data_IF_420755021159
#
_entry.id   IF_420755021159
#
_cell.length_a   1.000
_cell.length_b   1.000
_cell.length_c   1.000
_cell.angle_alpha   90.00
_cell.angle_beta   90.00
_cell.angle_gamma   90.00
#
_symmetry.space_group_name_H-M   'P 1'
#
loop_
_entity.id
_entity.type
_entity.pdbx_description
1 polymer ?
#
# COMPACT_ATOMS: atom_id res chain seq x y z
N UNK A 1 -37.48 -11.84 84.78
CA UNK A 1 -36.11 -11.08 84.33
C UNK A 1 -35.47 -12.17 83.01
N UNK A 2 -36.17 -11.54 81.98
CA UNK A 2 -35.77 -12.65 80.40
C UNK A 2 -34.77 -11.93 79.38
N UNK A 3 -33.67 -12.10 79.42
CA UNK A 3 -32.72 -11.13 78.87
C UNK A 3 -32.79 -11.94 76.95
N UNK A 4 -33.54 -10.99 75.69
CA UNK A 4 -33.32 -11.10 74.56
C UNK A 4 -32.11 -10.60 74.38
N UNK A 5 -31.04 -11.58 73.90
CA UNK A 5 -30.31 -11.21 72.75
C UNK A 5 -30.84 -11.11 71.40
N UNK A 6 -30.60 -10.26 70.64
CA UNK A 6 -31.00 -9.84 69.33
C UNK A 6 -29.32 -10.05 68.29
N UNK A 7 -29.72 -11.53 67.80
CA UNK A 7 -29.06 -11.83 66.50
C UNK A 7 -29.17 -11.34 65.86
N UNK A 8 -27.38 -10.41 65.18
CA UNK A 8 -27.91 -9.59 63.57
C UNK A 8 -27.29 -10.63 62.65
N UNK A 9 -27.88 -11.16 61.75
CA UNK A 9 -27.76 -11.47 60.47
C UNK A 9 -27.48 -10.29 59.95
N UNK A 10 -25.93 -10.62 59.29
CA UNK A 10 -25.03 -10.08 58.23
C UNK A 10 -25.02 -10.92 57.12
N UNK A 11 -25.64 -10.47 55.90
CA UNK A 11 -25.99 -11.42 54.76
C UNK A 11 -24.68 -10.38 53.87
N UNK A 12 -24.10 -11.35 53.66
CA UNK A 12 -22.71 -10.69 52.78
C UNK A 12 -23.42 -11.36 51.21
N UNK A 13 -23.72 -10.38 50.39
CA UNK A 13 -23.78 -10.77 49.31
C UNK A 13 -22.87 -10.61 48.67
N UNK A 14 -22.44 -11.41 48.08
CA UNK A 14 -21.12 -11.69 47.57
C UNK A 14 -21.57 -11.58 45.53
N UNK A 15 -21.06 -10.20 44.97
CA UNK A 15 -21.00 -10.28 44.07
C UNK A 15 -20.76 -10.57 42.93
N UNK A 16 -20.72 -11.96 42.04
CA UNK A 16 -20.20 -12.58 40.95
C UNK A 16 -20.31 -11.74 40.20
N UNK A 17 -19.12 -11.38 40.03
CA UNK A 17 -18.76 -9.84 38.52
C UNK A 17 -18.46 -11.16 37.53
N UNK A 18 -19.29 -11.12 36.31
CA UNK A 18 -19.02 -12.16 35.34
C UNK A 18 -18.40 -11.17 34.10
N UNK A 19 -17.27 -11.27 34.28
CA UNK A 19 -16.51 -10.92 33.27
C UNK A 19 -16.91 -11.81 31.98
N UNK A 20 -17.71 -10.91 31.60
CA UNK A 20 -18.06 -11.77 29.64
C UNK A 20 -16.37 -11.69 29.05
N UNK A 21 -16.30 -13.05 28.58
CA UNK A 21 -15.14 -12.74 27.52
C UNK A 21 -15.44 -11.93 26.46
N UNK A 22 -14.64 -11.02 26.07
CA UNK A 22 -14.16 -10.24 24.52
C UNK A 22 -13.88 -11.25 23.56
N UNK A 23 -14.78 -12.20 23.28
CA UNK A 23 -14.90 -12.63 22.35
C UNK A 23 -15.77 -12.43 20.88
N UNK A 24 -15.23 -10.92 20.80
CA UNK A 24 -16.07 -10.41 19.38
C UNK A 24 -14.43 -9.81 18.32
N UNK A 25 -13.33 -9.82 18.80
CA UNK A 25 -12.20 -9.64 17.47
C UNK A 25 -11.55 -10.86 17.83
N UNK A 26 -11.39 -11.22 16.17
CA UNK A 26 -10.59 -12.25 15.65
C UNK A 26 -9.31 -12.10 16.69
N UNK A 27 -8.20 -12.93 16.71
CA UNK A 27 -6.77 -13.47 17.04
C UNK A 27 -6.25 -12.52 16.22
N UNK A 28 -5.72 -11.39 16.90
CA UNK A 28 -5.03 -10.35 16.11
C UNK A 28 -3.63 -11.04 15.78
N UNK A 29 -3.07 -11.20 14.40
CA UNK A 29 -1.93 -11.65 13.95
C UNK A 29 -0.49 -10.92 14.29
N UNK A 30 -0.58 -9.64 14.55
CA UNK A 30 0.59 -8.80 15.04
C UNK A 30 -0.01 -7.97 16.31
N UNK A 31 1.15 -8.15 17.01
CA UNK A 31 0.63 -6.94 18.39
C UNK A 31 0.74 -5.38 18.11
N UNK A 32 0.99 -5.05 17.18
CA UNK A 32 0.83 -3.68 16.51
C UNK A 32 -0.36 -3.52 15.36
N UNK A 33 -0.82 -2.33 15.17
CA UNK A 33 -1.41 -1.99 13.93
C UNK A 33 -0.95 -2.75 12.47
N UNK A 34 -1.72 -2.61 11.22
CA UNK A 34 -1.48 -3.35 9.66
C UNK A 34 -2.10 -1.58 9.16
N UNK A 35 -1.25 -1.10 7.87
CA UNK A 35 -1.70 -0.84 7.46
C UNK A 35 -1.83 -0.99 5.81
N UNK A 36 -2.58 -1.64 5.24
CA UNK A 36 -2.24 -1.97 3.64
C UNK A 36 -2.19 -0.70 2.86
N UNK A 37 -1.32 -0.35 2.08
CA UNK A 37 -0.88 0.16 1.52
C UNK A 37 -0.54 0.21 -0.28
N UNK A 38 -1.38 -1.24 -0.45
CA UNK A 38 -1.87 -1.74 -2.08
C UNK A 38 -3.19 -2.67 -1.82
N UNK A 39 -4.19 -2.20 -1.79
CA UNK A 39 -5.49 -2.99 -1.98
C UNK A 39 -5.79 -2.18 -3.12
N UNK A 40 -6.75 -3.15 -4.15
CA UNK A 40 -7.55 -3.28 -5.75
C UNK A 40 -8.81 -3.03 -5.52
N UNK A 41 -9.56 -2.05 -5.30
CA UNK A 41 -10.96 -2.42 -5.47
C UNK A 41 -11.85 -2.36 -6.73
N UNK A 42 -12.38 -3.65 -7.02
CA UNK A 42 -13.66 -3.11 -8.30
C UNK A 42 -14.95 -4.36 -8.29
N UNK A 43 -15.91 -3.71 -8.83
CA UNK A 43 -17.28 -4.13 -8.48
C UNK A 43 -17.63 -4.82 -9.63
N UNK A 44 -18.75 -5.73 -9.88
CA UNK A 44 -19.42 -6.15 -10.55
C UNK A 44 -20.63 -5.48 -11.49
N UNK A 45 -20.87 -3.96 -11.11
CA UNK A 45 -21.53 -3.17 -11.64
C UNK A 45 -21.35 -2.56 -12.95
N UNK A 46 -20.95 -2.82 -13.88
CA UNK A 46 -19.76 -2.59 -15.49
C UNK A 46 -21.23 -1.61 -16.26
N UNK A 47 -22.53 -1.30 -15.78
CA UNK A 47 -23.27 -0.31 -15.99
C UNK A 47 -22.89 1.10 -15.43
N UNK A 48 -22.65 0.35 -14.25
CA UNK A 48 -22.12 2.42 -13.47
C UNK A 48 -21.16 2.38 -13.32
N UNK A 49 -19.70 1.42 -13.78
CA UNK A 49 -18.44 1.56 -13.43
C UNK A 49 -17.99 0.72 -14.77
N UNK A 50 -18.16 1.36 -15.64
CA UNK A 50 -17.63 0.54 -16.77
C UNK A 50 -15.76 -0.09 -17.13
N UNK A 51 -16.03 -1.40 -17.56
CA UNK A 51 -14.72 -2.03 -17.65
C UNK A 51 -13.48 -1.34 -18.67
N UNK A 52 -12.50 -1.16 -18.33
CA UNK A 52 -11.68 -0.67 -19.06
C UNK A 52 -10.37 -1.22 -18.56
N UNK A 53 -10.62 -2.81 -19.51
CA UNK A 53 -9.42 -3.73 -18.74
C UNK A 53 -8.69 -4.34 -20.07
N UNK A 54 -8.57 -3.16 -21.07
CA UNK A 54 -7.63 -3.45 -21.86
C UNK A 54 -5.58 -3.45 -21.91
N UNK A 55 -5.36 -2.82 -20.32
CA UNK A 55 -4.26 -3.64 -19.82
C UNK A 55 -4.12 -4.19 -18.69
N UNK A 56 -5.24 -5.30 -18.51
CA UNK A 56 -5.17 -6.34 -17.79
C UNK A 56 -3.92 -6.98 -18.10
N UNK A 57 -2.78 -8.16 -16.96
CA UNK A 57 -2.08 -8.78 -17.19
C UNK A 57 -2.27 -9.97 -17.80
N UNK A 58 -3.90 -10.69 -17.78
CA UNK A 58 -3.20 -12.41 -18.35
C UNK A 58 -5.05 -11.74 -19.25
N UNK A 59 -5.22 -10.92 -19.36
CA UNK A 59 -6.10 -10.56 -20.93
C UNK A 59 -7.57 -10.13 -20.55
N UNK A 60 -8.04 -8.67 -21.05
CA UNK A 60 -9.34 -8.12 -20.62
C UNK A 60 -10.70 -9.34 -20.21
N UNK A 61 -11.03 -10.25 -20.83
CA UNK A 61 -11.70 -11.09 -20.94
C UNK A 61 -12.29 -11.68 -19.50
N UNK A 62 -10.61 -12.52 -19.35
CA UNK A 62 -10.05 -13.20 -17.97
C UNK A 62 -10.38 -12.02 -16.46
N UNK A 63 -10.32 -11.00 -16.83
CA UNK A 63 -9.95 -9.87 -15.67
C UNK A 63 -11.72 -9.91 -15.39
N UNK A 64 -12.48 -9.31 -16.60
CA UNK A 64 -13.86 -9.03 -16.55
C UNK A 64 -14.39 -10.34 -16.16
N UNK A 65 -14.59 -11.53 -16.24
CA UNK A 65 -14.99 -12.30 -15.69
C UNK A 65 -14.20 -12.46 -13.90
N UNK A 66 -13.35 -12.19 -14.30
CA UNK A 66 -12.45 -12.44 -12.59
C UNK A 66 -13.71 -11.09 -11.75
N UNK A 67 -13.94 -10.29 -12.18
CA UNK A 67 -14.14 -8.78 -11.41
C UNK A 67 -15.81 -9.08 -11.61
N UNK A 68 -16.37 -9.61 -12.23
CA UNK A 68 -17.83 -10.36 -12.33
C UNK A 68 -18.46 -11.36 -11.22
N UNK A 69 -17.59 -12.34 -11.29
CA UNK A 69 -17.33 -13.36 -10.26
C UNK A 69 -17.38 -13.13 -8.83
N UNK A 70 -16.33 -12.48 -8.61
CA UNK A 70 -15.46 -12.34 -7.37
C UNK A 70 -15.11 -10.85 -7.62
N UNK A 71 -16.16 -9.94 -7.10
CA UNK A 71 -15.65 -8.52 -7.20
C UNK A 71 -14.82 -8.38 -5.68
N UNK A 72 -13.67 -7.23 -5.86
CA UNK A 72 -13.23 -6.65 -4.47
C UNK A 72 -13.88 -5.30 -4.07
N UNK A 73 -15.34 -5.70 -3.23
CA UNK A 73 -15.98 -4.45 -3.18
C UNK A 73 -15.65 -3.97 -1.57
N UNK A 74 -15.99 -2.76 -0.90
CA UNK A 74 -15.19 -2.53 0.56
C UNK A 74 -15.76 -3.89 1.52
N UNK A 75 -16.77 -3.98 1.30
CA UNK A 75 -17.39 -5.07 2.03
C UNK A 75 -16.53 -6.72 1.88
N UNK A 76 -16.60 -6.86 0.85
CA UNK A 76 -15.38 -7.89 0.61
C UNK A 76 -13.78 -7.83 0.77
N UNK A 77 -13.52 -6.61 1.18
CA UNK A 77 -11.69 -6.34 1.47
C UNK A 77 -11.66 -5.69 2.84
N UNK A 78 -12.64 -5.08 3.27
CA UNK A 78 -13.28 -5.12 5.06
C UNK A 78 -12.89 -6.11 6.21
N UNK A 79 -13.88 -6.82 5.22
CA UNK A 79 -13.84 -8.55 6.09
C UNK A 79 -12.56 -8.76 6.60
N UNK A 80 -12.46 -9.27 5.09
CA UNK A 80 -10.69 -9.93 4.63
C UNK A 80 -9.77 -8.64 6.04
N UNK A 81 -9.80 -7.43 6.40
CA UNK A 81 -8.85 -6.63 6.53
C UNK A 81 -9.11 -6.78 8.34
N UNK A 82 -10.54 -6.72 8.54
CA UNK A 82 -11.08 -7.13 9.44
C UNK A 82 -10.36 -8.05 10.46
N UNK A 83 -10.60 -9.00 9.64
CA UNK A 83 -10.08 -10.56 10.13
C UNK A 83 -8.35 -10.67 10.18
N UNK A 84 -7.30 -9.85 9.41
CA UNK A 84 -6.35 -9.92 9.94
C UNK A 84 -5.81 -8.69 10.56
N UNK A 85 -7.02 -7.80 11.50
CA UNK A 85 -6.32 -7.06 11.52
C UNK A 85 -5.59 -5.56 10.95
N UNK A 86 -6.16 -5.42 9.95
CA UNK A 86 -6.03 -3.90 9.29
C UNK A 86 -6.76 -2.88 9.30
N UNK A 87 -5.85 -1.85 9.86
CA UNK A 87 -7.43 -0.67 10.22
C UNK A 87 -7.92 0.19 9.22
N UNK A 88 -6.65 0.77 7.89
CA UNK A 88 -6.87 1.29 6.82
C UNK A 88 -5.96 0.73 5.91
N UNK A 89 -6.32 1.30 4.41
CA UNK A 89 -5.24 1.29 3.89
C UNK A 89 -5.26 2.09 2.55
N UNK A 90 -4.47 2.21 1.52
CA UNK A 90 -4.54 2.46 -0.03
C UNK A 90 -5.81 1.93 -0.73
N UNK A 91 -6.63 2.47 -1.12
CA UNK A 91 -7.18 2.07 -2.33
C UNK A 91 -6.64 2.18 -3.26
N UNK A 92 -5.68 1.58 -4.23
CA UNK A 92 -4.97 1.79 -5.46
C UNK A 92 -5.75 1.69 -6.55
N UNK A 93 -5.94 2.84 -7.36
CA UNK A 93 -6.47 2.31 -8.67
C UNK A 93 -6.06 1.49 -9.52
N UNK A 94 -6.91 0.46 -10.16
CA UNK A 94 -6.68 -0.57 -10.80
C UNK A 94 -6.45 -0.73 -11.98
N UNK A 95 -5.42 -0.51 -12.93
CA UNK A 95 -4.61 -0.44 -13.68
C UNK A 95 -5.39 -1.29 -14.69
N UNK A 96 -5.96 -2.74 -14.06
CA UNK A 96 -6.34 -3.91 -14.82
C UNK A 96 -8.24 -4.11 -14.99
N UNK A 97 -8.51 -3.32 -14.54
CA UNK A 97 -9.94 -2.71 -14.73
C UNK A 97 -10.30 -1.59 -15.45
N UNK A 98 -9.77 -0.43 -14.50
CA UNK A 98 -10.81 0.78 -14.64
C UNK A 98 -9.98 1.97 -15.37
N UNK A 99 -8.38 1.97 -15.77
CA UNK A 99 -7.43 2.31 -15.75
C UNK A 99 -7.25 3.82 -15.23
N UNK A 100 -7.78 5.16 -15.89
CA UNK A 100 -7.56 6.32 -15.77
C UNK A 100 -8.85 6.62 -15.25
N UNK A 101 -10.08 5.61 -14.89
CA UNK A 101 -11.09 5.85 -14.47
C UNK A 101 -11.26 5.53 -13.09
N UNK A 102 -11.33 6.57 -12.89
CA UNK A 102 -11.12 6.62 -10.54
C UNK A 102 -12.62 6.46 -10.25
N UNK A 103 -13.77 6.90 -11.01
CA UNK A 103 -14.78 7.11 -10.55
C UNK A 103 -15.48 5.46 -9.44
N UNK A 104 -14.95 4.80 -9.14
CA UNK A 104 -16.00 3.27 -8.42
C UNK A 104 -14.32 4.08 -7.37
N UNK A 105 -12.97 4.15 -7.30
CA UNK A 105 -12.45 4.15 -6.00
C UNK A 105 -12.72 5.74 -5.18
N UNK A 106 -13.39 6.91 -6.32
CA UNK A 106 -13.40 8.03 -5.61
C UNK A 106 -14.84 7.76 -4.64
N UNK A 107 -15.97 7.53 -5.02
CA UNK A 107 -16.91 6.82 -4.59
C UNK A 107 -17.18 6.17 -3.19
N UNK A 108 -16.05 4.97 -3.36
CA UNK A 108 -16.05 4.47 -2.06
C UNK A 108 -15.23 4.79 -0.92
N UNK A 109 -14.18 5.94 -1.49
CA UNK A 109 -13.53 6.14 -0.31
C UNK A 109 -14.27 7.53 0.58
N UNK A 110 -14.98 8.16 -0.59
CA UNK A 110 -15.88 9.09 -0.02
C UNK A 110 -16.80 8.77 0.97
N UNK A 111 -17.65 7.55 0.82
CA UNK A 111 -18.25 6.77 1.74
C UNK A 111 -17.58 5.95 2.49
N UNK A 112 -16.42 5.63 2.96
CA UNK A 112 -15.20 5.22 4.06
C UNK A 112 -14.33 5.83 4.17
N UNK A 113 -14.25 7.62 4.36
CA UNK A 113 -12.78 8.05 4.39
C UNK A 113 -11.74 7.54 5.46
N UNK A 114 -12.28 6.96 6.48
CA UNK A 114 -11.45 6.27 7.54
C UNK A 114 -10.74 4.94 7.17
N UNK A 115 -11.49 4.01 6.33
CA UNK A 115 -11.18 3.48 5.85
C UNK A 115 -9.81 2.90 4.58
N UNK A 116 -10.24 4.07 3.74
CA UNK A 116 -10.09 3.97 2.14
C UNK A 116 -9.03 5.10 1.97
N UNK A 117 -7.67 5.17 1.91
CA UNK A 117 -7.19 6.57 1.21
C UNK A 117 -6.71 6.50 -0.33
N UNK A 118 -7.35 6.92 -1.42
CA UNK A 118 -7.08 6.86 -2.79
C UNK A 118 -5.99 7.31 -2.99
N UNK A 119 -5.56 6.45 -3.83
CA UNK A 119 -4.68 6.85 -4.78
C UNK A 119 -4.93 6.45 -6.59
N UNK A 120 -5.02 7.42 -6.86
CA UNK A 120 -5.62 7.63 -7.99
C UNK A 120 -4.70 7.41 -9.70
N UNK A 121 -5.15 6.48 -10.82
CA UNK A 121 -4.28 6.72 -11.94
C UNK A 121 -4.19 7.79 -12.86
N UNK A 122 -3.88 8.44 -13.20
CA UNK A 122 -3.97 9.69 -14.49
C UNK A 122 -2.89 9.44 -15.57
N UNK A 123 -3.13 9.90 -16.75
CA UNK A 123 -2.18 10.44 -17.70
C UNK A 123 -1.43 11.21 -17.44
N UNK A 124 0.09 10.53 -17.26
CA UNK A 124 0.88 11.80 -16.58
C UNK A 124 1.65 12.84 -17.70
N UNK A 125 1.02 12.56 -18.81
CA UNK A 125 1.44 14.01 -20.06
C UNK A 125 0.33 14.57 -20.31
N UNK A 126 -1.21 14.24 -20.07
CA UNK A 126 -2.19 14.81 -19.79
C UNK A 126 -2.18 16.13 -19.64
N UNK A 127 -2.30 17.56 -20.09
CA UNK A 127 -2.15 18.69 -19.80
C UNK A 127 -3.52 19.37 -18.73
N UNK A 128 -4.16 17.68 -19.04
CA UNK A 128 -5.51 18.76 -17.82
C UNK A 128 -5.01 17.97 -16.07
N UNK A 129 -3.97 16.81 -16.47
CA UNK A 129 -3.94 16.35 -15.12
C UNK A 129 -3.60 17.25 -14.12
N UNK A 130 -2.72 18.03 -14.51
CA UNK A 130 -2.19 19.24 -13.13
C UNK A 130 -3.42 19.46 -12.23
N UNK A 131 -4.52 20.38 -13.27
CA UNK A 131 -5.61 20.61 -12.57
C UNK A 131 -6.44 19.83 -11.95
N UNK A 132 -6.56 18.59 -12.33
CA UNK A 132 -7.42 16.95 -11.88
C UNK A 132 -6.63 16.95 -10.13
N UNK A 133 -5.36 16.72 -10.71
CA UNK A 133 -4.72 16.48 -9.27
C UNK A 133 -4.99 17.19 -8.00
N UNK A 134 -4.93 18.90 -8.22
CA UNK A 134 -5.42 19.86 -7.39
C UNK A 134 -7.00 20.09 -6.96
N UNK A 135 -7.79 19.02 -7.95
CA UNK A 135 -9.30 18.88 -7.63
C UNK A 135 -9.24 18.26 -6.77
N UNK A 136 -9.11 16.61 -7.18
CA UNK A 136 -9.04 15.83 -6.86
C UNK A 136 -8.31 15.45 -5.63
N UNK A 137 -7.35 16.54 -5.00
CA UNK A 137 -6.65 16.54 -3.75
C UNK A 137 -7.44 16.91 -2.29
N UNK A 138 -7.91 18.32 -3.38
CA UNK A 138 -9.04 19.10 -2.39
C UNK A 138 -10.57 18.38 -1.79
N UNK A 139 -10.97 17.79 -3.02
CA UNK A 139 -12.54 17.35 -2.84
C UNK A 139 -12.52 15.99 -2.33
N UNK A 140 -11.90 14.96 -3.20
CA UNK A 140 -11.47 13.71 -3.24
C UNK A 140 -10.55 13.07 -1.93
N UNK A 141 -9.68 14.34 -1.24
CA UNK A 141 -8.55 13.71 -0.52
C UNK A 141 -7.80 12.99 -0.49
N UNK A 142 -7.76 12.67 -2.32
CA UNK A 142 -6.57 11.55 -2.85
C UNK A 142 -5.08 11.76 -1.96
N UNK A 143 -4.04 10.52 -1.29
CA UNK A 143 -2.81 11.45 -0.86
C UNK A 143 -2.04 10.78 -2.42
N UNK A 144 -2.45 10.23 -2.91
CA UNK A 144 -1.12 10.20 -4.31
C UNK A 144 -2.14 9.74 -5.62
N UNK A 145 -1.19 10.11 -6.27
CA UNK A 145 -1.62 9.32 -8.10
C UNK A 145 -0.50 8.17 -8.45
N UNK A 146 -0.58 7.39 -9.14
CA UNK A 146 -0.09 6.66 -9.80
C UNK A 146 0.37 6.10 -10.90
N UNK A 147 1.96 6.26 -11.24
CA UNK A 147 2.33 5.84 -12.34
C UNK A 147 2.90 4.54 -12.75
N UNK A 148 2.08 4.11 -14.23
CA UNK A 148 2.99 2.52 -14.62
C UNK A 148 2.93 2.37 -16.07
N UNK A 149 4.03 1.74 -16.73
CA UNK A 149 3.64 1.38 -18.04
C UNK A 149 5.24 1.18 -18.35
N UNK A 150 5.77 0.71 -19.35
CA UNK A 150 6.82 0.31 -20.01
C UNK A 150 7.75 1.28 -20.65
N UNK A 151 9.10 1.52 -20.76
CA UNK A 151 9.87 2.32 -21.18
C UNK A 151 9.70 2.69 -22.68
N UNK A 152 10.04 3.61 -23.28
CA UNK A 152 9.89 3.77 -24.51
C UNK A 152 11.16 3.30 -25.24
N UNK A 153 11.23 2.24 -25.93
CA UNK A 153 11.92 1.12 -26.98
C UNK A 153 13.22 1.47 -27.44
N UNK A 154 13.26 3.03 -27.69
CA UNK A 154 14.43 4.07 -28.64
C UNK A 154 15.62 4.76 -27.76
N UNK A 155 14.98 5.04 -26.37
CA UNK A 155 15.52 6.23 -25.31
C UNK A 155 15.40 5.12 -24.11
N UNK A 156 14.84 4.12 -23.42
CA UNK A 156 14.21 3.33 -22.69
C UNK A 156 14.09 4.32 -21.66
N UNK A 157 13.54 5.82 -21.80
CA UNK A 157 12.91 6.30 -20.86
C UNK A 157 11.71 5.99 -20.11
N UNK A 158 11.18 6.40 -19.65
CA UNK A 158 9.58 6.17 -18.93
C UNK A 158 9.35 7.35 -18.89
N UNK A 159 7.80 7.56 -19.92
CA UNK A 159 7.94 8.51 -19.99
C UNK A 159 7.19 9.56 -19.05
N UNK A 160 6.47 8.89 -17.94
CA UNK A 160 6.18 9.68 -16.75
C UNK A 160 7.22 9.83 -15.83
N UNK A 161 8.52 9.89 -16.36
CA UNK A 161 9.58 10.33 -15.81
C UNK A 161 10.69 11.27 -16.80
N UNK A 162 10.38 11.86 -17.58
CA UNK A 162 10.40 12.89 -18.67
C UNK A 162 9.94 13.90 -18.37
N UNK A 163 10.25 15.22 -18.93
CA UNK A 163 9.39 16.09 -19.12
C UNK A 163 8.55 16.45 -19.75
N UNK A 164 8.13 15.93 -20.49
CA UNK A 164 6.44 15.38 -21.20
C UNK A 164 5.75 15.26 -19.62
N UNK A 165 6.19 14.42 -18.66
CA UNK A 165 5.11 14.64 -17.29
C UNK A 165 5.35 15.99 -16.21
N UNK A 166 6.43 16.77 -16.50
CA UNK A 166 6.90 17.65 -15.45
C UNK A 166 5.36 18.46 -15.05
N UNK A 167 4.42 18.60 -15.80
CA UNK A 167 3.27 19.24 -15.41
C UNK A 167 2.69 18.16 -13.68
N UNK A 168 2.61 17.20 -14.54
CA UNK A 168 2.27 16.39 -13.09
C UNK A 168 3.33 16.19 -11.46
N UNK A 169 4.10 16.09 -12.15
CA UNK A 169 5.26 15.97 -10.83
C UNK A 169 5.53 17.52 -10.11
N UNK A 170 5.31 18.93 -10.80
CA UNK A 170 5.30 19.99 -10.53
C UNK A 170 4.16 20.00 -9.61
N UNK A 171 2.47 19.59 -10.27
CA UNK A 171 1.70 19.78 -9.45
C UNK A 171 1.53 18.72 -8.19
N UNK A 172 2.18 17.57 -7.80
CA UNK A 172 2.38 16.52 -6.82
C UNK A 172 3.18 16.77 -5.87
N UNK A 173 4.47 17.68 -6.62
CA UNK A 173 5.51 18.66 -5.25
C UNK A 173 4.68 19.75 -4.69
N UNK A 174 3.91 20.69 -5.25
CA UNK A 174 3.10 21.71 -4.56
C UNK A 174 2.26 21.09 -3.60
N UNK A 175 1.87 20.26 -3.99
CA UNK A 175 0.26 19.75 -3.18
C UNK A 175 0.88 18.58 -2.03
N UNK A 176 2.25 18.41 -2.33
CA UNK A 176 3.11 17.03 -1.30
C UNK A 176 1.91 16.19 -1.61
N UNK A 177 1.95 14.94 -2.29
CA UNK A 177 1.08 14.28 -3.05
C UNK A 177 1.91 12.98 -3.26
N UNK A 178 1.64 12.21 -2.65
CA UNK A 178 2.64 10.57 -2.96
C UNK A 178 2.67 10.67 -4.82
N UNK A 179 3.63 10.27 -5.23
CA UNK A 179 3.84 8.89 -6.68
C UNK A 179 4.26 7.49 -5.85
N UNK A 180 3.16 6.98 -6.41
CA UNK A 180 3.47 5.89 -6.77
C UNK A 180 4.26 5.62 -8.05
N UNK A 181 5.51 4.91 -8.20
CA UNK A 181 6.13 4.47 -9.21
C UNK A 181 5.73 2.55 -9.68
N UNK A 182 5.30 2.21 -10.48
CA UNK A 182 5.14 1.14 -10.98
C UNK A 182 6.05 0.62 -12.52
N UNK A 183 7.36 0.48 -12.74
CA UNK A 183 8.04 1.08 -14.01
C UNK A 183 7.93 -0.68 -14.36
N UNK A 184 8.00 -0.98 -15.56
CA UNK A 184 7.40 -2.70 -15.66
C UNK A 184 8.89 -2.38 -17.26
N UNK A 185 9.79 -3.30 -17.03
CA UNK A 185 10.80 -3.58 -17.71
C UNK A 185 12.53 -3.79 -17.24
N UNK A 186 13.23 -3.41 -18.09
CA UNK A 186 14.26 -3.39 -17.11
C UNK A 186 14.32 -2.11 -16.61
N UNK A 187 14.77 -2.45 -15.01
CA UNK A 187 14.66 -2.17 -13.75
C UNK A 187 16.29 -0.59 -13.70
N UNK A 188 17.12 -1.14 -14.27
CA UNK A 188 18.52 -0.53 -14.34
C UNK A 188 18.06 1.29 -14.47
N UNK A 189 17.69 1.14 -16.08
CA UNK A 189 16.95 2.71 -16.45
C UNK A 189 16.05 3.62 -15.64
N UNK A 190 15.51 2.74 -15.32
CA UNK A 190 13.75 2.99 -13.86
C UNK A 190 14.91 3.18 -13.09
N UNK A 191 15.47 2.88 -12.08
CA UNK A 191 16.01 3.57 -11.07
C UNK A 191 16.83 4.32 -10.86
N UNK A 192 17.87 4.80 -12.43
CA UNK A 192 18.51 6.68 -12.35
C UNK A 192 17.39 7.18 -12.55
N UNK A 193 16.28 7.11 -13.37
CA UNK A 193 15.17 7.89 -13.51
C UNK A 193 14.74 8.25 -12.27
N UNK A 194 14.29 7.72 -11.84
CA UNK A 194 13.67 7.46 -10.10
C UNK A 194 14.81 8.67 -9.36
N UNK A 195 16.37 8.13 -9.15
CA UNK A 195 17.05 9.14 -8.42
C UNK A 195 17.16 10.47 -8.99
N UNK A 196 16.93 10.80 -10.49
CA UNK A 196 16.56 12.19 -10.88
C UNK A 196 15.75 13.03 -10.49
N UNK A 197 14.45 12.48 -10.61
CA UNK A 197 13.39 12.50 -10.16
C UNK A 197 12.89 12.68 -8.49
N UNK A 198 13.57 11.97 -8.11
CA UNK A 198 13.50 12.52 -6.63
C UNK A 198 14.29 13.58 -6.10
N UNK A 199 15.63 13.55 -7.05
CA UNK A 199 16.22 14.85 -6.77
C UNK A 199 15.69 16.24 -7.10
N UNK A 200 15.15 16.18 -8.10
CA UNK A 200 14.38 16.88 -8.91
C UNK A 200 13.18 17.74 -8.14
N UNK A 201 12.32 16.70 -7.49
CA UNK A 201 11.14 17.30 -7.01
C UNK A 201 11.69 16.51 -5.27
N UNK A 202 11.69 16.95 -4.49
CA UNK A 202 12.11 16.94 -3.12
C UNK A 202 11.14 16.82 -2.11
N UNK A 203 9.89 17.48 -2.72
CA UNK A 203 8.64 17.36 -1.93
C UNK A 203 7.81 16.18 -2.62
N UNK A 204 8.04 15.50 -3.42
CA UNK A 204 7.23 14.42 -3.80
C UNK A 204 8.01 13.30 -3.04
N UNK A 205 6.99 12.58 -1.88
CA UNK A 205 7.59 10.89 -1.60
C UNK A 205 7.06 10.24 -2.83
N UNK A 206 8.43 9.47 -2.92
CA UNK A 206 8.23 8.71 -4.23
C UNK A 206 7.76 7.40 -3.42
N UNK A 207 6.58 6.41 -3.84
CA UNK A 207 6.46 5.07 -3.20
C UNK A 207 7.34 3.63 -4.33
N UNK A 208 7.82 3.21 -4.55
CA UNK A 208 8.50 2.49 -5.31
C UNK A 208 7.36 1.04 -5.32
N UNK A 209 6.22 0.65 -6.28
CA UNK A 209 5.78 -0.57 -5.69
C UNK A 209 6.39 -1.76 -6.16
N UNK A 210 6.40 -3.15 -5.24
CA UNK A 210 7.41 -3.98 -4.79
C UNK A 210 8.87 -3.73 -5.18
N UNK A 211 9.26 -2.64 -4.40
CA UNK A 211 10.62 -2.37 -3.77
C UNK A 211 11.46 -2.41 -5.73
N UNK A 212 10.60 -1.95 -6.84
CA UNK A 212 11.16 -1.47 -7.99
C UNK A 212 11.55 -2.80 -8.55
N UNK A 213 11.14 -4.04 -8.27
CA UNK A 213 11.04 -5.22 -8.79
C UNK A 213 12.24 -5.73 -8.91
N UNK A 214 13.27 -6.16 -7.96
CA UNK A 214 14.56 -6.61 -7.66
C UNK A 214 14.80 -7.63 -8.87
N UNK A 215 16.17 -8.17 -9.18
CA UNK A 215 16.24 -9.21 -9.92
C UNK A 215 17.04 -9.96 -9.22
N UNK A 216 16.46 -10.85 -8.38
CA UNK A 216 16.92 -12.12 -7.92
C UNK A 216 17.27 -13.11 -8.59
N UNK A 217 17.68 -13.10 -9.55
CA UNK A 217 18.36 -14.06 -10.65
C UNK A 217 19.46 -13.88 -10.98
N UNK A 218 19.75 -12.03 -11.19
CA UNK A 218 20.62 -11.72 -11.77
C UNK A 218 21.95 -10.95 -11.08
N UNK A 219 21.18 -10.88 -9.44
CA UNK A 219 22.06 -10.25 -8.44
C UNK A 219 21.85 -11.05 -6.94
N UNK A 220 21.66 -11.96 -6.93
CA UNK A 220 21.78 -12.88 -5.97
C UNK A 220 22.54 -12.61 -4.49
N UNK A 221 23.45 -11.93 -4.34
CA UNK A 221 24.31 -11.98 -3.07
C UNK A 221 23.81 -10.60 -2.83
N UNK A 222 22.95 -9.34 -3.66
CA UNK A 222 22.56 -8.03 -3.23
C UNK A 222 20.97 -8.30 -3.23
N UNK A 223 20.23 -9.69 -2.96
CA UNK A 223 18.94 -9.93 -3.14
C UNK A 223 18.32 -9.32 -4.46
N UNK A 224 18.80 -9.14 -5.38
CA UNK A 224 17.90 -8.72 -6.80
C UNK A 224 18.37 -7.31 -6.64
N UNK A 225 18.74 -6.30 -5.97
CA UNK A 225 19.13 -4.86 -6.00
C UNK A 225 20.69 -4.70 -6.77
N UNK A 226 20.28 -4.12 -7.98
CA UNK A 226 21.24 -3.71 -8.65
C UNK A 226 22.07 -2.19 -8.19
N UNK A 227 23.13 -1.54 -8.57
CA UNK A 227 23.89 -0.67 -8.17
C UNK A 227 23.16 0.77 -7.78
N UNK A 228 22.22 1.04 -9.08
CA UNK A 228 21.58 1.92 -9.29
C UNK A 228 19.93 1.91 -8.39
N UNK A 229 19.51 0.50 -7.52
CA UNK A 229 18.50 0.58 -6.88
C UNK A 229 19.30 1.16 -5.13
N UNK A 230 20.22 0.79 -5.25
CA UNK A 230 21.38 1.03 -3.99
C UNK A 230 21.53 2.42 -4.15
N UNK A 231 21.87 2.90 -4.83
CA UNK A 231 22.25 4.49 -5.39
C UNK A 231 20.35 5.66 -4.36
N UNK A 232 19.45 4.74 -4.28
CA UNK A 232 18.11 5.48 -3.75
C UNK A 232 18.12 5.29 -2.61
N UNK A 233 19.23 4.76 -1.77
CA UNK A 233 18.94 4.41 0.02
C UNK A 233 19.25 5.41 0.44
N UNK A 234 19.76 7.10 -0.23
CA UNK A 234 20.56 7.95 0.22
C UNK A 234 19.39 9.28 -0.09
N UNK A 235 17.94 8.83 -0.59
CA UNK A 235 17.04 9.45 -1.11
C UNK A 235 15.95 9.49 0.02
N UNK A 236 16.21 10.60 1.07
CA UNK A 236 14.96 10.68 2.34
C UNK A 236 13.40 10.65 1.74
N UNK A 237 12.99 11.00 0.27
CA UNK A 237 11.86 10.69 -0.15
C UNK A 237 11.68 10.06 -0.97
N UNK A 238 11.88 8.77 -1.09
CA UNK A 238 12.01 7.49 -1.78
C UNK A 238 11.46 6.36 -0.83
N UNK A 239 10.61 5.33 -1.21
CA UNK A 239 10.14 4.63 -0.44
C UNK A 239 9.28 3.36 -1.10
N UNK A 240 9.95 2.55 -0.51
CA UNK A 240 9.64 1.28 -1.22
C UNK A 240 8.42 0.23 -0.54
N UNK A 241 7.50 -0.28 -1.40
CA UNK A 241 6.53 -1.28 -0.91
C UNK A 241 6.97 -2.68 -1.04
N UNK A 242 6.87 -3.57 0.17
CA UNK A 242 7.22 -4.62 0.52
C UNK A 242 5.59 -5.64 0.56
N UNK A 243 5.17 -5.97 -0.65
CA UNK A 243 4.04 -6.55 -1.38
C UNK A 243 3.97 -8.06 -1.39
N UNK A 244 2.42 -8.62 -1.25
CA UNK A 244 2.45 -10.38 -1.34
C UNK A 244 3.06 -10.55 -3.24
N UNK A 245 2.71 -9.71 -4.01
CA UNK A 245 3.15 -10.18 -4.92
C UNK A 245 4.83 -10.67 -5.41
N UNK A 246 5.57 -9.46 -4.83
CA UNK A 246 7.18 -9.70 -4.40
C UNK A 246 7.40 -10.53 -3.31
N UNK A 247 6.78 -10.86 -2.49
CA UNK A 247 6.75 -12.09 -2.10
C UNK A 247 6.63 -13.49 -2.48
N UNK A 248 5.88 -13.39 -3.47
CA UNK A 248 5.92 -14.87 -4.54
C UNK A 248 7.25 -14.86 -5.24
N UNK A 249 7.64 -13.75 -5.73
CA UNK A 249 8.85 -13.48 -6.40
C UNK A 249 10.19 -13.92 -5.41
N UNK A 250 10.16 -13.77 -4.33
CA UNK A 250 11.14 -13.44 -3.77
C UNK A 250 11.11 -15.46 -3.37
N UNK A 251 9.88 -15.96 -3.04
CA UNK A 251 9.76 -17.55 -2.47
C UNK A 251 9.69 -18.14 -3.73
N UNK A 252 9.41 -18.03 -5.05
CA UNK A 252 9.68 -18.58 -6.33
C UNK A 252 11.35 -18.26 -6.47
N UNK A 253 12.03 -17.62 -5.98
CA UNK A 253 13.53 -17.39 -6.34
C UNK A 253 14.28 -18.31 -5.00
N UNK A 254 13.88 -19.36 -4.38
CA UNK A 254 13.83 -19.83 -3.45
C UNK A 254 14.47 -19.31 -1.79
N UNK A 255 14.43 -17.74 -2.46
CA UNK A 255 14.79 -16.95 -0.87
C UNK A 255 14.33 -17.18 0.01
N UNK A 256 14.41 -17.25 1.24
CA UNK A 256 13.80 -16.72 2.75
C UNK A 256 13.21 -15.66 3.37
N UNK A 257 11.96 -15.44 3.40
CA UNK A 257 11.45 -13.71 3.41
C UNK A 257 12.23 -13.25 4.34
N UNK A 258 12.43 -13.88 5.34
CA UNK A 258 13.46 -13.09 6.44
C UNK A 258 14.35 -12.53 5.96
N UNK A 259 14.92 -13.06 5.56
CA UNK A 259 16.60 -12.66 4.86
C UNK A 259 16.45 -11.62 4.18
N UNK A 260 15.86 -11.82 3.19
CA UNK A 260 15.01 -10.76 2.42
C UNK A 260 14.54 -9.39 2.62
N UNK A 261 13.71 -9.69 3.69
CA UNK A 261 13.11 -8.39 4.09
C UNK A 261 14.00 -7.72 5.47
N UNK A 262 15.07 -8.54 5.94
CA UNK A 262 16.16 -8.01 7.16
C UNK A 262 17.02 -6.79 5.99
N UNK A 263 17.62 -7.57 5.15
CA UNK A 263 18.70 -7.29 4.06
C UNK A 263 18.19 -5.71 3.43
N UNK A 264 16.76 -5.78 2.68
CA UNK A 264 15.98 -4.23 2.19
C UNK A 264 15.71 -3.71 3.53
N UNK A 265 15.38 -3.87 5.16
CA UNK A 265 15.70 -3.28 5.85
C UNK A 265 16.77 -2.46 6.41
N UNK A 266 17.72 -3.42 6.17
CA UNK A 266 19.10 -2.95 6.06
C UNK A 266 19.90 -1.58 5.23
N UNK A 267 19.50 -2.10 4.33
CA UNK A 267 20.12 -1.00 2.66
C UNK A 267 18.89 0.14 2.94
N UNK A 268 18.08 0.34 3.23
CA UNK A 268 16.76 1.19 3.03
C UNK A 268 16.13 2.28 4.67
N UNK A 269 16.27 1.01 5.47
CA UNK A 269 15.92 1.48 6.58
C UNK A 269 14.33 1.35 6.81
N UNK A 270 14.01 0.79 7.79
CA UNK A 270 12.68 0.25 8.31
C UNK A 270 11.38 1.52 8.14
N UNK A 271 12.45 2.44 8.19
CA UNK A 271 11.16 4.08 8.42
C UNK A 271 10.98 4.58 6.44
N UNK A 272 11.48 4.16 5.88
CA UNK A 272 11.79 3.80 4.45
C UNK A 272 10.14 2.77 3.77
N UNK A 273 10.09 1.71 4.15
CA UNK A 273 9.68 0.68 4.16
C UNK A 273 7.89 0.45 4.54
N UNK A 274 7.16 0.57 3.54
CA UNK A 274 5.72 0.47 3.44
C UNK A 274 5.09 -0.69 3.03
N UNK A 275 4.14 -2.09 3.65
CA UNK A 275 3.82 -2.95 3.61
C UNK A 275 2.67 -2.99 2.55
N UNK A 276 2.24 -3.89 2.03
CA UNK A 276 0.74 -4.01 1.34
C UNK A 276 0.62 -5.61 0.91
N UNK A 277 -0.80 -5.79 1.05
CA UNK A 277 -1.57 -6.83 1.21
C UNK A 277 -1.48 -7.42 -1.22
N UNK A 278 -1.96 -6.57 -1.56
CA UNK A 278 -1.84 -6.60 -3.18
C UNK A 278 -3.26 -7.36 -3.44
N UNK A 279 -4.19 -7.21 -2.61
CA UNK A 279 -5.64 -7.94 -2.13
C UNK A 279 -6.40 -7.21 -4.02
N UNK A 280 -6.85 -8.18 -4.20
CA UNK A 280 -7.36 -7.81 -5.86
C UNK A 280 -6.52 -8.48 -7.14
N UNK A 281 -5.28 -8.24 -6.95
CA UNK A 281 -4.11 -8.68 -8.15
C UNK A 281 -3.87 -10.03 -7.82
N UNK A 282 -3.16 -10.40 -6.28
CA UNK A 282 -2.79 -11.97 -6.20
C UNK A 282 -3.50 -12.62 -5.47
N UNK A 283 -3.47 -14.18 -6.04
CA UNK A 283 -4.68 -15.31 -6.36
C UNK A 283 -3.93 -16.08 -5.14
N UNK A 284 -2.86 -16.00 -4.17
CA UNK A 284 -2.94 -16.30 -3.28
C UNK A 284 -4.04 -16.43 -1.53
N UNK A 285 -3.67 -17.67 -0.81
CA UNK A 285 -4.12 -17.06 0.24
C UNK A 285 -3.77 -16.16 0.98
N UNK A 286 -4.34 -14.98 1.06
CA UNK A 286 -3.99 -13.47 1.69
C UNK A 286 -3.88 -13.68 2.77
N UNK A 287 -4.45 -14.89 3.66
CA UNK A 287 -4.14 -14.77 5.14
C UNK A 287 -3.00 -15.11 5.81
N UNK A 288 -2.13 -16.07 5.17
CA UNK A 288 -1.09 -16.80 5.21
C UNK A 288 0.10 -15.96 4.75
N UNK A 289 -0.40 -15.40 3.94
CA UNK A 289 0.86 -14.45 3.33
C UNK A 289 0.88 -13.21 4.09
N UNK A 290 0.08 -12.91 4.89
CA UNK A 290 0.04 -11.53 5.98
C UNK A 290 0.81 -12.31 6.96
N UNK A 291 0.29 -13.17 7.72
CA UNK A 291 1.02 -14.30 8.70
C UNK A 291 2.47 -14.60 7.87
N UNK A 292 3.11 -14.39 7.11
CA UNK A 292 3.99 -15.04 6.41
C UNK A 292 5.20 -13.25 6.36
N UNK A 293 4.45 -11.97 5.84
CA UNK A 293 5.48 -10.97 6.39
C UNK A 293 5.07 -10.18 7.38
N UNK A 294 4.52 -10.87 8.36
CA UNK A 294 4.83 -10.67 10.20
C UNK A 294 6.01 -11.35 10.34
N UNK A 295 5.84 -12.71 10.03
CA UNK A 295 7.40 -13.80 10.48
C UNK A 295 8.31 -13.41 9.82
N UNK A 296 7.95 -12.70 8.31
CA UNK A 296 9.62 -12.34 7.68
C UNK A 296 10.27 -10.81 8.64
N UNK A 297 9.55 -10.04 9.62
CA UNK A 297 10.03 -9.55 10.62
C UNK A 297 10.47 -9.94 11.85
N UNK A 298 10.52 -11.24 12.15
CA UNK A 298 11.13 -11.75 12.86
C UNK A 298 12.79 -11.27 13.65
N UNK A 299 13.10 -10.70 14.49
CA UNK A 299 14.30 -10.32 14.41
C UNK A 299 14.46 -8.84 14.50
N UNK A 300 13.47 -7.96 13.78
CA UNK A 300 13.55 -6.90 13.94
C UNK A 300 12.82 -6.18 15.21
N UNK A 301 13.14 -4.92 15.52
CA UNK A 301 12.86 -4.42 17.01
C UNK A 301 11.24 -4.12 16.81
N UNK A 302 10.28 -3.91 17.50
CA UNK A 302 9.09 -3.30 17.61
C UNK A 302 9.37 -1.94 16.92
N UNK A 303 9.93 -1.32 16.55
CA UNK A 303 9.87 0.20 16.60
C UNK A 303 9.78 -0.22 14.98
N UNK A 304 10.70 -0.82 14.27
CA UNK A 304 11.05 -0.95 12.84
C UNK A 304 9.97 -1.70 12.34
N UNK A 305 9.46 -3.10 13.48
CA UNK A 305 7.98 -3.67 12.81
C UNK A 305 6.87 -2.79 12.74
N UNK A 306 6.88 -1.73 13.47
CA UNK A 306 5.64 -0.82 13.60
C UNK A 306 5.65 0.26 12.66
N UNK A 307 7.35 0.51 11.55
CA UNK A 307 7.41 1.63 11.25
C UNK A 307 7.00 0.97 9.61
N UNK A 308 7.75 -0.14 9.19
CA UNK A 308 7.38 -1.37 8.15
C UNK A 308 5.55 -1.53 7.73
N UNK A 309 4.80 -1.82 9.02
CA UNK A 309 3.87 -2.03 9.13
C UNK A 309 2.47 -1.37 9.31
N UNK A 310 3.01 -0.69 9.29
CA UNK A 310 1.90 0.78 9.87
C UNK A 310 2.45 2.27 9.94
N UNK A 311 3.09 2.98 10.67
CA UNK A 311 4.04 4.21 11.08
C UNK A 311 4.52 5.07 9.59
N UNK A 312 5.26 4.52 9.03
CA UNK A 312 5.98 5.06 7.64
C UNK A 312 4.81 4.92 6.84
N UNK A 313 3.43 4.38 6.44
CA UNK A 313 2.61 4.75 5.61
C UNK A 313 1.38 5.49 5.88
N UNK A 314 1.35 5.55 7.17
CA UNK A 314 0.71 6.61 8.04
C UNK A 314 1.03 8.25 8.02
N UNK A 315 2.62 8.20 8.10
CA UNK A 315 3.23 9.37 8.25
C UNK A 315 2.94 9.87 5.90
N UNK A 316 3.53 8.80 5.07
CA UNK A 316 3.38 9.01 3.97
C UNK A 316 2.05 9.36 3.18
N UNK A 317 1.28 8.56 3.34
CA UNK A 317 0.05 8.47 2.28
C UNK A 317 -1.19 9.60 3.47
N UNK A 318 -0.83 10.53 2.88
CA UNK A 318 -1.80 11.86 3.74
C UNK A 318 -2.60 12.15 3.01
N UNK A 319 -4.06 11.83 3.53
CA UNK A 319 -5.15 12.32 2.79
C UNK A 319 -5.44 14.00 2.25
N UNK A 320 -5.39 14.20 0.85
CA UNK A 320 -5.30 15.92 0.72
C UNK A 320 -4.07 16.40 -0.09
N UNK A 321 -2.97 15.09 0.46
CA UNK A 321 -1.51 15.45 0.25
C UNK A 321 -1.04 16.47 1.68
N UNK A 322 0.46 17.14 1.30
CA UNK A 322 1.11 17.04 2.56
C UNK A 322 1.24 16.55 3.34
N UNK A 323 2.23 15.43 2.71
CA UNK A 323 3.30 14.55 3.44
C UNK A 323 4.61 14.91 3.97
N UNK A 324 5.41 14.31 4.48
CA UNK A 324 6.59 14.72 5.40
C UNK A 324 7.11 16.05 4.41
N UNK A 325 7.86 16.91 4.45
CA UNK A 325 8.72 17.52 3.66
C UNK A 325 10.31 17.26 3.70
N UNK A 326 10.90 16.84 2.97
CA UNK A 326 12.28 16.61 3.38
C UNK A 326 12.78 18.04 2.93
N UNK A 327 13.04 18.89 3.51
CA UNK A 327 13.70 20.07 4.08
C UNK A 327 15.33 19.59 4.64
N UNK A 328 16.54 19.65 4.24
CA UNK A 328 17.73 19.89 4.52
C UNK A 328 17.76 20.95 6.16
#
# INVERSE_FOLDING_TARGET
MMNRRTFLIISFVTAVVFSLPNALFGEQLAPFKLYDTHGHFYTNEPDKYPFDASRARYGPERMIAKAMAHPMTPEVVFKFWDEVGIELGCGVQYNSTYRTDNSYLLDISAKYPKRIIPIVILDPVDQATPGTLAQMAKRNKIAGVRFTGVPDKKTGSFIFMTDAAKGAWTAANDLGLVIVLMPLGPMQPAMKQVAEMADRYPNVNIVLDHIGFPDLKKAPDTFGLLPEHLVLASRRNVYYKYTTLLMEMVMEANVPLKDFLHFMTGVYGADHMVWGTDIGNSEVPLKEFVQMAIDSADGLTLKQKKAIFYDTAKAVFVPGGRGPKHTD
#
